data_IF_374171690405
#
_entry.id   IF_374171690405
#
_cell.length_a   1.000
_cell.length_b   1.000
_cell.length_c   1.000
_cell.angle_alpha   90.00
_cell.angle_beta   90.00
_cell.angle_gamma   90.00
#
_symmetry.space_group_name_H-M   'P 1'
#
loop_
_entity.id
_entity.type
_entity.pdbx_description
1 polymer ?
#
# COMPACT_ATOMS: atom_id res chain seq x y z
N UNK A 1 -22.42 30.54 6.14
CA UNK A 1 -21.51 29.11 6.44
C UNK A 1 -20.36 28.96 7.02
N UNK A 2 -20.09 28.56 7.54
CA UNK A 2 -18.82 28.61 8.25
C UNK A 2 -18.17 27.37 7.85
N UNK A 3 -17.27 27.74 6.88
CA UNK A 3 -16.14 26.15 6.34
C UNK A 3 -15.35 25.62 7.26
N UNK A 4 -15.29 23.99 7.51
CA UNK A 4 -14.41 23.65 8.15
C UNK A 4 -13.14 23.27 7.20
N UNK A 5 -11.81 23.77 6.61
CA UNK A 5 -10.98 23.34 6.20
C UNK A 5 -10.68 22.14 5.80
N UNK A 6 -10.11 21.31 6.01
CA UNK A 6 -9.08 20.43 6.64
C UNK A 6 -8.03 20.42 5.05
N UNK A 7 -6.81 19.68 5.43
CA UNK A 7 -5.67 19.52 4.73
C UNK A 7 -5.13 18.23 4.36
N UNK A 8 -5.05 18.06 3.32
CA UNK A 8 -5.11 16.82 2.07
C UNK A 8 -3.98 16.33 2.01
N UNK A 9 -3.19 15.14 1.83
CA UNK A 9 -2.22 14.36 1.95
C UNK A 9 -2.70 13.38 0.26
N UNK A 10 -1.77 12.94 -0.72
CA UNK A 10 -1.46 12.38 -1.93
C UNK A 10 -1.17 10.98 -1.48
N UNK A 11 -2.10 10.30 -2.05
CA UNK A 11 -2.21 9.05 -1.44
C UNK A 11 -2.23 8.05 -3.03
N UNK A 12 -0.82 7.24 -3.34
CA UNK A 12 -0.23 6.42 -4.21
C UNK A 12 -0.93 4.85 -3.77
N UNK A 13 -1.17 4.64 -6.03
CA UNK A 13 -1.21 3.67 -5.36
C UNK A 13 0.02 2.62 -6.07
N UNK A 14 0.22 1.59 -5.21
CA UNK A 14 1.52 0.55 -4.88
C UNK A 14 1.37 -0.72 -5.22
N UNK A 15 2.08 -0.84 -6.79
CA UNK A 15 2.09 -2.53 -6.97
C UNK A 15 3.36 -3.20 -6.68
N UNK A 16 3.61 -4.20 -5.64
CA UNK A 16 4.45 -5.10 -4.92
C UNK A 16 4.79 -6.29 -5.68
N UNK A 17 6.01 -6.37 -6.44
CA UNK A 17 5.59 -8.03 -7.16
C UNK A 17 6.68 -9.03 -5.80
N UNK A 18 6.27 -9.76 -5.80
CA UNK A 18 7.49 -10.46 -4.16
C UNK A 18 7.52 -12.02 -4.57
N UNK A 19 8.48 -12.82 -3.94
CA UNK A 19 8.19 -14.22 -4.04
C UNK A 19 6.89 -14.39 -2.74
N UNK A 20 5.88 -15.80 -2.63
CA UNK A 20 5.00 -16.24 -1.73
C UNK A 20 5.88 -15.89 -0.02
N UNK A 21 6.79 -16.66 -0.21
CA UNK A 21 8.16 -16.74 1.00
C UNK A 21 8.32 -15.56 1.68
N UNK A 22 8.20 -14.23 1.04
CA UNK A 22 8.09 -12.64 1.34
C UNK A 22 6.87 -11.97 1.87
N UNK A 23 5.87 -12.74 1.09
CA UNK A 23 4.49 -11.87 1.42
C UNK A 23 4.27 -11.53 2.24
N UNK A 24 4.74 -12.03 3.73
CA UNK A 24 4.68 -11.01 5.48
C UNK A 24 4.99 -10.20 5.31
N UNK A 25 6.63 -10.24 5.10
CA UNK A 25 7.24 -9.47 5.27
C UNK A 25 6.81 -7.78 4.58
N UNK A 26 6.68 -8.32 3.10
CA UNK A 26 6.11 -7.09 2.26
C UNK A 26 4.60 -6.29 2.83
N UNK A 27 3.83 -7.54 3.02
CA UNK A 27 2.55 -7.17 3.66
C UNK A 27 2.88 -5.65 5.23
N UNK A 28 3.63 -6.61 5.83
CA UNK A 28 3.63 -5.76 7.45
C UNK A 28 4.48 -4.56 7.00
N UNK A 29 5.58 -4.47 6.11
CA UNK A 29 6.10 -2.86 5.72
C UNK A 29 5.68 -2.11 4.88
N UNK A 30 4.18 -2.65 4.24
CA UNK A 30 3.35 -1.44 3.66
C UNK A 30 2.21 -1.16 5.09
N UNK A 31 2.15 -1.71 5.80
CA UNK A 31 0.87 -1.75 7.25
C UNK A 31 1.84 -0.87 7.37
N UNK A 32 3.07 -0.84 7.98
CA UNK A 32 4.06 0.29 8.95
C UNK A 32 3.94 1.65 8.08
N UNK A 33 4.00 1.50 6.75
CA UNK A 33 3.63 2.83 6.28
C UNK A 33 2.42 3.71 6.25
N UNK A 34 1.25 3.20 7.35
CA UNK A 34 0.00 3.47 6.92
C UNK A 34 -0.51 3.17 5.58
N UNK A 35 0.29 2.16 4.63
CA UNK A 35 -0.58 1.66 3.93
C UNK A 35 -1.76 0.65 3.90
N UNK A 36 -2.94 0.71 3.42
CA UNK A 36 -4.21 -0.22 3.33
C UNK A 36 -3.90 -0.91 1.69
N UNK A 37 -3.99 -1.93 2.27
CA UNK A 37 -3.88 -3.22 1.09
C UNK A 37 -5.74 -3.71 1.03
N UNK A 38 -5.20 -3.73 -0.35
CA UNK A 38 -6.25 -3.85 -1.34
C UNK A 38 -6.40 -5.07 -1.63
N UNK A 39 -5.57 -5.80 -1.71
CA UNK A 39 -5.25 -7.41 -2.08
C UNK A 39 -3.87 -8.10 -2.20
N UNK A 40 -4.04 -8.86 -2.42
CA UNK A 40 -2.76 -9.93 -3.59
C UNK A 40 -3.21 -10.83 -4.52
N UNK A 41 -2.76 -10.65 -5.37
CA UNK A 41 -3.29 -12.00 -6.71
C UNK A 41 -2.03 -13.06 -7.15
N UNK A 42 -2.07 -14.01 -7.54
CA UNK A 42 -0.68 -14.53 -8.30
C UNK A 42 -0.35 -14.34 -9.09
N UNK A 43 1.31 -13.95 -9.76
CA UNK A 43 1.49 -13.66 -11.17
C UNK A 43 2.96 -14.46 -11.19
N UNK A 44 2.31 -15.63 -11.87
CA UNK A 44 3.50 -16.66 -11.74
C UNK A 44 3.95 -17.45 -10.77
N UNK A 45 5.38 -17.18 -10.72
CA UNK A 45 6.37 -17.52 -9.56
C UNK A 45 6.19 -16.56 -8.29
N UNK A 46 6.17 -15.29 -8.58
CA UNK A 46 5.47 -14.09 -7.83
C UNK A 46 4.06 -13.90 -7.13
N UNK A 47 3.77 -12.92 -6.41
CA UNK A 47 2.95 -12.27 -5.88
C UNK A 47 2.62 -11.33 -5.70
N UNK A 48 1.71 -10.47 -6.30
CA UNK A 48 1.52 -9.23 -6.81
C UNK A 48 0.35 -8.51 -5.60
N UNK A 49 1.55 -7.55 -4.71
CA UNK A 49 0.55 -6.80 -3.99
C UNK A 49 0.11 -5.55 -4.34
N UNK A 50 -1.05 -5.23 -3.84
CA UNK A 50 -1.88 -3.88 -4.49
C UNK A 50 -1.79 -3.19 -3.46
N UNK A 51 -1.82 -1.76 -2.97
CA UNK A 51 -1.84 -0.96 -1.74
C UNK A 51 -2.12 0.44 -1.89
N UNK A 52 -2.59 1.13 -1.12
CA UNK A 52 -2.46 2.65 -0.96
C UNK A 52 -1.96 3.17 0.04
N UNK A 53 -0.97 3.89 -0.29
CA UNK A 53 -0.15 4.16 0.68
C UNK A 53 0.26 5.66 0.61
N UNK A 54 0.34 6.89 1.77
CA UNK A 54 0.40 8.31 1.48
C UNK A 54 1.91 8.11 1.34
N UNK A 55 2.30 9.29 -0.08
CA UNK A 55 3.52 9.66 -0.73
C UNK A 55 4.50 9.70 0.36
N UNK A 56 4.26 10.34 1.77
CA UNK A 56 5.15 10.99 2.64
C UNK A 56 5.89 9.58 3.16
N UNK A 57 5.31 8.06 2.98
CA UNK A 57 5.82 7.16 3.79
C UNK A 57 6.80 6.38 2.91
N UNK A 58 6.43 6.88 1.50
CA UNK A 58 7.76 6.10 0.38
C UNK A 58 8.76 6.17 0.41
#
# INVERSE_FOLDING_TARGET
>A
PSAKPVLLEPILEVDVLTPEDNLGEVMGDLSARRGQILGSEPSGRLTRVRAYVPEAEM
#
